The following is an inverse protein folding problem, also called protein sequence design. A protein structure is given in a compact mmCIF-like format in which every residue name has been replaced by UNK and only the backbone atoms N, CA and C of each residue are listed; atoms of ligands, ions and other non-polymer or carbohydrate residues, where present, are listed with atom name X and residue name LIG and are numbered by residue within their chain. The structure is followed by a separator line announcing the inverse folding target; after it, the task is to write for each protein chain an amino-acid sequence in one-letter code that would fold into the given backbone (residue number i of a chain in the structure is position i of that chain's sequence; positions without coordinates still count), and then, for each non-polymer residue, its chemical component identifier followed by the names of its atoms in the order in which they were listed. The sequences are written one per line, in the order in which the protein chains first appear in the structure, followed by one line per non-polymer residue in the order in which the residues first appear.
data_IF_068743374972
#
_entry.id   IF_068743374972
#
_cell.length_a   1.000
_cell.length_b   1.000
_cell.length_c   1.000
_cell.angle_alpha   90.00
_cell.angle_beta   90.00
_cell.angle_gamma   90.00
#
_symmetry.space_group_name_H-M   'P 1'
#
loop_
_entity.id
_entity.type
_entity.pdbx_description
1 polymer ?
#
# COMPACT_ATOMS: atom_id res chain seq x y z
N UNK A 1 4.95 0.93 3.23
CA UNK A 1 5.31 0.15 4.16
C UNK A 1 4.92 -0.98 3.39
N UNK A 2 5.25 -2.26 3.61
CA UNK A 2 5.19 -3.59 2.90
C UNK A 2 4.17 -4.37 4.32
N UNK A 3 3.00 -5.01 4.03
CA UNK A 3 2.56 -5.68 4.69
C UNK A 3 3.42 -7.19 4.82
N UNK A 4 2.65 -8.33 5.88
CA UNK A 4 2.97 -9.36 5.99
C UNK A 4 2.65 -10.71 4.38
N UNK A 5 1.91 -9.85 3.96
CA UNK A 5 1.07 -10.81 3.18
C UNK A 5 1.94 -10.33 1.84
N UNK A 6 2.81 -8.85 1.67
CA UNK A 6 3.57 -8.53 0.67
C UNK A 6 2.68 -7.59 -0.47
N UNK A 7 1.68 -6.80 0.10
CA UNK A 7 1.36 -5.88 -0.22
C UNK A 7 2.39 -4.49 0.07
N UNK A 8 2.12 -3.44 -0.85
CA UNK A 8 2.84 -2.46 -0.26
C UNK A 8 2.02 -1.19 -0.37
N UNK A 9 2.30 -0.99 0.65
CA UNK A 9 0.70 0.28 1.13
C UNK A 9 1.70 1.69 1.96
N UNK A 10 0.69 2.70 1.01
CA UNK A 10 1.76 3.83 1.37
C UNK A 10 1.52 4.61 1.54
N UNK A 11 0.11 4.05 2.63
CA UNK A 11 -0.56 5.29 4.13
C UNK A 11 -0.88 4.21 4.88
N UNK A 12 -0.65 4.12 6.20
CA UNK A 12 -0.83 3.48 7.25
C UNK A 12 -2.50 3.52 7.35
N UNK A 13 -3.02 4.78 7.06
CA UNK A 13 -4.65 4.97 6.64
C UNK A 13 -5.28 4.90 6.03
N UNK A 14 -4.65 4.58 5.21
CA UNK A 14 -5.34 4.64 3.67
C UNK A 14 -5.27 3.03 2.80
N UNK A 15 -6.48 2.65 2.19
CA UNK A 15 -6.41 1.64 1.84
C UNK A 15 -6.47 1.30 0.19
N UNK A 16 -5.36 1.95 -0.18
CA UNK A 16 -4.20 1.87 -1.35
C UNK A 16 -3.36 0.82 -1.18
N UNK A 17 -3.72 -0.53 -1.87
CA UNK A 17 -2.73 -1.32 -1.44
C UNK A 17 -2.27 -1.87 -2.88
N UNK A 18 -0.82 -2.42 -3.18
CA UNK A 18 -0.36 -3.10 -4.25
C UNK A 18 0.00 -4.29 -3.88
N UNK A 19 0.08 -5.36 -4.42
CA UNK A 19 0.16 -6.78 -4.41
C UNK A 19 1.69 -6.59 -5.22
N UNK A 20 2.96 -5.97 -4.37
CA UNK A 20 4.28 -6.73 -5.00
C UNK A 20 4.68 -8.42 -5.18
N UNK A 21 3.98 -9.04 -3.95
CA UNK A 21 4.87 -10.19 -3.70
C UNK A 21 4.21 -11.34 -5.14
N UNK A 22 2.72 -10.70 -5.97
CA UNK A 22 2.20 -11.72 -6.92
C UNK A 22 2.86 -10.91 -8.06
N UNK A 23 3.48 -9.85 -8.47
CA UNK A 23 4.27 -9.13 -9.66
C UNK A 23 5.58 -9.73 -9.83
N UNK A 24 6.14 -10.11 -8.86
CA UNK A 24 7.38 -10.82 -8.88
C UNK A 24 6.83 -12.10 -8.81
N UNK A 25 5.98 -12.80 -8.42
CA UNK A 25 5.81 -14.45 -8.93
C UNK A 25 5.21 -14.22 -9.76
N UNK A 26 4.77 -13.62 -10.49
CA UNK A 26 4.23 -13.55 -12.11
C UNK A 26 5.29 -13.27 -13.04
N UNK A 27 6.56 -13.04 -12.63
CA UNK A 27 7.59 -12.98 -13.23
C UNK A 27 7.86 -11.14 -13.71
N UNK A 28 7.11 -10.06 -13.56
CA UNK A 28 7.66 -8.98 -13.73
C UNK A 28 8.43 -8.67 -13.75
N UNK A 29 9.29 -7.77 -14.93
CA UNK A 29 10.91 -7.29 -15.01
C UNK A 29 10.56 -5.74 -13.96
N UNK A 30 12.17 -5.94 -13.99
CA UNK A 30 12.65 -4.98 -12.69
C UNK A 30 11.84 -3.46 -12.97
N UNK A 31 11.89 -3.19 -14.26
CA UNK A 31 11.46 -2.09 -15.14
C UNK A 31 9.69 -1.86 -14.41
N UNK A 32 9.15 -2.55 -14.89
CA UNK A 32 7.60 -3.12 -14.66
C UNK A 32 7.51 -2.46 -13.26
N UNK A 33 8.21 -3.33 -12.28
CA UNK A 33 7.72 -3.38 -10.57
C UNK A 33 8.40 -1.98 -10.38
N UNK A 34 9.36 -1.19 -10.68
CA UNK A 34 9.96 0.35 -10.84
C UNK A 34 8.74 0.99 -10.77
N UNK A 35 8.21 0.80 -12.44
CA UNK A 35 6.95 1.67 -12.39
C UNK A 35 5.96 1.77 -11.62
N UNK A 36 5.38 0.51 -11.53
CA UNK A 36 4.18 0.23 -10.64
C UNK A 36 4.18 0.98 -9.07
N UNK A 37 5.69 0.81 -8.01
CA UNK A 37 5.90 1.21 -7.23
C UNK A 37 6.43 2.97 -7.55
N UNK A 38 6.67 3.21 -8.29
CA UNK A 38 6.81 4.52 -8.69
C UNK A 38 5.36 5.49 -8.74
N UNK A 39 4.64 5.07 -9.56
CA UNK A 39 2.90 5.41 -9.63
C UNK A 39 2.41 5.56 -8.13
N UNK A 40 2.15 3.89 -7.39
CA UNK A 40 2.03 4.29 -5.96
C UNK A 40 2.24 5.08 -4.98
N UNK A 41 3.58 5.46 -5.20
CA UNK A 41 4.11 6.42 -4.41
C UNK A 41 3.76 7.55 -5.01
N UNK A 42 3.55 8.59 -5.78
CA UNK A 42 3.19 9.41 -6.82
C UNK A 42 1.92 9.87 -6.15
N UNK A 43 1.14 8.56 -6.50
CA UNK A 43 -0.80 8.67 -5.83
C UNK A 43 -0.66 8.94 -4.26
N UNK A 44 0.85 8.53 -3.51
CA UNK A 44 0.33 8.91 -1.75
C UNK A 44 -0.19 10.56 -1.96
N UNK A 45 -1.00 10.44 -1.02
CA UNK A 45 -1.67 11.68 -0.79
C UNK A 45 -0.42 12.17 0.52
N UNK A 46 -0.34 13.61 0.59
CA UNK A 46 0.39 14.32 1.19
C UNK A 46 0.25 14.18 2.64
N UNK A 47 -1.23 13.98 2.98
CA UNK A 47 -1.52 13.28 4.66
C UNK A 47 -2.63 12.53 4.52
N UNK A 48 -2.95 11.67 5.53
CA UNK A 48 -3.64 11.31 5.98
C UNK A 48 -5.27 12.13 6.18
N UNK A 49 -6.18 11.39 6.35
CA UNK A 49 -7.97 12.45 6.31
C UNK A 49 -7.58 12.61 7.79
N UNK A 50 -8.56 13.57 8.30
CA UNK A 50 -8.36 13.80 9.73
C UNK A 50 -9.33 12.65 10.58
N UNK A 51 -8.34 12.75 11.68
CA UNK A 51 -9.11 11.38 12.87
C UNK A 51 -10.41 11.14 12.78
N UNK A 52 -11.27 12.43 12.80
CA UNK A 52 -12.85 11.97 13.02
C UNK A 52 -13.52 11.50 11.60
N UNK A 53 -12.77 11.87 10.65
CA UNK A 53 -13.11 11.13 9.03
C UNK A 53 -12.29 9.72 9.15
N UNK A 54 -11.49 9.06 10.02
CA UNK A 54 -10.39 7.79 9.50
C UNK A 54 -11.55 7.06 10.67
N UNK A 55 -12.21 7.21 11.73
CA UNK A 55 -12.90 6.62 12.23
C UNK A 55 -13.88 5.65 11.58
N UNK A 56 -14.24 6.23 10.62
CA UNK A 56 -15.74 6.29 10.11
C UNK A 56 -15.12 5.49 8.05
N UNK A 57 -13.71 5.40 7.93
CA UNK A 57 -13.40 5.16 6.94
C UNK A 57 -12.77 3.62 6.98
N UNK A 58 -13.23 2.91 5.88
CA UNK A 58 -12.77 1.55 5.90
C UNK A 58 -11.07 1.52 5.91
N UNK A 59 -10.79 0.73 7.26
CA UNK A 59 -9.30 0.61 6.75
C UNK A 59 -8.75 -0.61 7.58
N UNK A 60 -7.58 -1.29 6.91
CA UNK A 60 -6.98 -2.70 7.60
C UNK A 60 -6.13 -2.14 8.68
N UNK A 61 -6.74 -2.96 9.96
CA UNK A 61 -6.26 -2.62 11.25
C UNK A 61 -5.01 -2.85 11.38
N UNK A 62 -4.35 -2.20 12.05
CA UNK A 62 -2.93 -2.20 11.96
C UNK A 62 -2.08 -3.43 12.93
N UNK A 63 -2.76 -4.56 13.51
CA UNK A 63 -2.37 -5.97 13.72
C UNK A 63 -2.14 -6.72 12.73
N UNK A 64 -2.77 -6.67 11.47
CA UNK A 64 -3.20 -7.08 9.99
C UNK A 64 -2.00 -6.52 8.97
N UNK A 65 -1.26 -5.29 9.82
CA UNK A 65 -0.08 -4.73 8.31
C UNK A 65 1.25 -5.15 8.73
N UNK A 66 1.22 -5.18 10.29
CA UNK A 66 2.82 -5.81 11.40
C UNK A 66 2.69 -7.43 10.49
N UNK A 67 4.09 -7.34 10.85
CA UNK A 67 4.61 -9.03 10.80
C UNK A 67 4.56 -9.28 12.02
#
# INVERSE_FOLDING_TARGET
RITADGNLKVCLHGNSEVSLRDRIRCGDSDEQLSEVIQKAVNNKKARHAGMDALKNLPNRPMILIGG
#
